data_IF_639784770392
#
_entry.id   IF_639784770392
#
_cell.length_a   1.000
_cell.length_b   1.000
_cell.length_c   1.000
_cell.angle_alpha   90.00
_cell.angle_beta   90.00
_cell.angle_gamma   90.00
#
_symmetry.space_group_name_H-M   'P 1'
#
loop_
_entity.id
_entity.type
_entity.pdbx_description
1 polymer ?
#
# COMPACT_ATOMS: atom_id res chain seq x y z
N UNK A 1 21.00 12.93 -7.86
CA UNK A 1 20.71 14.06 -8.89
C UNK A 1 19.34 12.98 -10.13
N UNK A 2 18.49 13.61 -9.98
CA UNK A 2 17.79 13.16 -10.51
C UNK A 2 17.95 13.23 -12.55
N UNK A 3 17.82 12.80 -13.02
CA UNK A 3 18.07 13.04 -15.03
C UNK A 3 17.22 13.98 -15.33
N UNK A 4 17.55 15.07 -15.75
CA UNK A 4 16.73 16.42 -16.62
C UNK A 4 15.56 15.66 -17.20
N UNK A 5 16.08 14.76 -17.99
CA UNK A 5 14.99 14.06 -18.81
C UNK A 5 13.80 13.45 -18.09
N UNK A 6 13.77 12.83 -16.96
CA UNK A 6 12.83 12.84 -15.97
C UNK A 6 11.97 14.05 -15.44
N UNK A 7 12.47 14.97 -15.50
CA UNK A 7 11.76 16.20 -15.15
C UNK A 7 10.89 16.86 -16.29
N UNK A 8 11.76 16.78 -17.54
CA UNK A 8 10.73 16.87 -18.84
C UNK A 8 9.61 16.36 -19.30
N UNK A 9 9.96 15.32 -19.02
CA UNK A 9 8.96 14.23 -19.06
C UNK A 9 7.23 14.25 -18.50
N UNK A 10 7.91 14.65 -16.91
CA UNK A 10 6.75 15.14 -15.46
C UNK A 10 6.11 16.50 -16.23
N UNK A 11 6.86 17.32 -16.89
CA UNK A 11 5.75 18.23 -16.65
C UNK A 11 5.19 18.36 -18.52
N UNK A 12 5.48 17.51 -19.21
CA UNK A 12 4.70 17.33 -20.16
C UNK A 12 3.68 16.37 -20.03
N UNK A 13 3.68 15.37 -19.44
CA UNK A 13 2.18 14.95 -19.16
C UNK A 13 1.30 15.71 -18.36
N UNK A 14 2.16 16.33 -17.58
CA UNK A 14 1.14 17.70 -16.66
C UNK A 14 0.63 18.52 -18.06
N UNK A 15 0.94 18.98 -18.46
CA UNK A 15 0.23 19.73 -19.63
C UNK A 15 -0.27 18.63 -20.57
N UNK A 16 -0.17 17.54 -20.83
CA UNK A 16 -1.10 16.63 -21.65
C UNK A 16 -2.40 16.42 -20.44
N UNK A 17 -2.14 15.82 -19.94
CA UNK A 17 -3.19 15.85 -18.31
C UNK A 17 -4.41 16.81 -18.37
N UNK A 18 -3.79 18.43 -18.11
CA UNK A 18 -4.54 19.32 -18.38
C UNK A 18 -5.07 20.09 -19.31
N UNK A 19 -5.01 19.04 -20.31
CA UNK A 19 -6.27 19.42 -21.62
C UNK A 19 -6.94 20.05 -21.77
N UNK A 20 -7.42 21.07 -21.49
CA UNK A 20 -8.72 21.45 -21.72
C UNK A 20 -8.07 22.88 -22.30
N UNK A 21 -7.97 23.20 -23.64
CA UNK A 21 -8.35 24.43 -24.31
C UNK A 21 -7.32 25.78 -23.93
N UNK A 22 -6.95 25.63 -25.51
CA UNK A 22 -5.39 26.86 -25.39
C UNK A 22 -6.80 28.31 -25.29
N UNK A 23 -6.17 28.81 -24.33
CA UNK A 23 -6.27 30.05 -23.15
C UNK A 23 -5.52 30.01 -22.21
N UNK A 24 -4.65 31.67 -22.42
CA UNK A 24 -3.59 32.41 -21.72
C UNK A 24 -3.24 31.77 -20.49
N UNK A 25 -1.86 31.45 -20.08
CA UNK A 25 -1.03 30.95 -18.82
C UNK A 25 -1.43 31.97 -18.25
N UNK A 26 -2.66 31.88 -17.72
CA UNK A 26 -2.97 33.12 -16.52
C UNK A 26 -2.30 31.82 -14.99
N UNK A 27 -1.53 33.25 -14.37
CA UNK A 27 -0.71 33.01 -13.30
C UNK A 27 -1.27 32.19 -11.80
N UNK A 28 -3.04 31.90 -12.20
CA UNK A 28 -3.57 30.56 -11.07
C UNK A 28 -2.87 29.43 -11.07
N UNK A 29 -1.83 28.62 -11.78
CA UNK A 29 -1.43 27.39 -11.06
C UNK A 29 -0.10 27.93 -10.14
N UNK A 30 0.63 28.87 -10.38
CA UNK A 30 1.88 29.80 -9.79
C UNK A 30 1.28 29.80 -8.44
N UNK A 31 -0.37 30.54 -8.26
CA UNK A 31 -0.31 31.24 -7.23
C UNK A 31 -1.10 30.41 -6.21
N UNK A 32 -1.32 28.59 -6.86
CA UNK A 32 -1.88 28.27 -5.93
C UNK A 32 -0.75 27.60 -5.03
N UNK A 33 0.36 26.72 -5.42
CA UNK A 33 1.35 26.32 -5.34
C UNK A 33 2.33 27.45 -4.09
N UNK A 34 2.21 28.89 -4.48
CA UNK A 34 2.98 29.58 -3.60
C UNK A 34 1.74 29.68 -2.65
N UNK A 35 0.82 29.67 -2.54
CA UNK A 35 -0.24 30.26 -1.48
C UNK A 35 -0.28 28.60 -0.17
N UNK A 36 -0.10 27.66 -0.52
CA UNK A 36 0.44 26.32 -0.37
C UNK A 36 1.71 26.32 0.54
N UNK A 37 2.84 26.96 -0.44
CA UNK A 37 3.80 26.92 0.36
C UNK A 37 3.89 28.04 2.02
N UNK A 38 3.56 28.94 1.55
CA UNK A 38 3.38 29.82 2.70
C UNK A 38 2.52 29.68 3.39
N UNK A 39 1.57 28.87 3.84
CA UNK A 39 0.79 28.53 4.79
C UNK A 39 1.40 27.41 5.55
N UNK A 40 1.96 26.49 4.61
CA UNK A 40 3.09 25.49 5.43
C UNK A 40 3.81 26.41 6.21
N UNK A 41 4.91 27.10 5.64
CA UNK A 41 5.85 27.70 6.00
C UNK A 41 5.62 28.55 7.38
N UNK A 42 4.74 29.42 7.19
CA UNK A 42 3.87 29.95 8.55
C UNK A 42 3.56 29.20 9.50
N UNK A 43 2.62 27.91 9.19
CA UNK A 43 2.37 27.21 10.03
C UNK A 43 3.83 26.28 10.67
N UNK A 44 4.53 26.28 10.07
CA UNK A 44 5.87 25.58 10.46
C UNK A 44 6.34 27.00 11.79
N UNK A 45 6.76 28.09 11.25
CA UNK A 45 6.98 28.96 11.85
C UNK A 45 6.13 28.99 13.01
N UNK A 46 5.49 29.11 13.37
CA UNK A 46 4.68 28.76 14.68
C UNK A 46 4.92 27.84 15.70
N UNK A 47 4.60 26.52 15.12
CA UNK A 47 5.26 25.21 15.77
C UNK A 47 6.63 25.78 16.44
N UNK A 48 7.71 26.12 15.63
CA UNK A 48 9.10 26.38 15.73
C UNK A 48 8.96 27.68 16.66
N UNK A 49 8.45 28.30 16.81
CA UNK A 49 7.86 29.57 18.34
C UNK A 49 7.12 28.94 19.61
N UNK A 50 7.03 27.27 19.60
CA UNK A 50 6.05 26.80 20.70
C UNK A 50 4.66 27.20 20.70
N UNK A 51 4.10 27.55 19.16
CA UNK A 51 2.50 28.01 19.33
C UNK A 51 1.99 26.89 18.35
N UNK A 52 1.70 26.04 18.44
CA UNK A 52 0.95 24.84 18.36
C UNK A 52 1.15 23.82 18.09
N UNK A 53 0.57 22.72 17.30
CA UNK A 53 0.96 21.33 17.19
C UNK A 53 1.79 21.30 15.80
N UNK A 54 2.59 20.21 15.74
CA UNK A 54 3.51 19.85 14.45
C UNK A 54 2.24 20.13 13.33
N UNK A 55 2.74 21.13 12.06
CA UNK A 55 1.95 21.18 11.08
C UNK A 55 1.55 19.64 9.98
N UNK A 56 1.35 18.52 10.27
CA UNK A 56 1.54 17.71 9.49
C UNK A 56 0.38 17.70 8.15
N UNK A 57 -1.21 18.42 8.63
CA UNK A 57 -1.66 18.69 7.48
C UNK A 57 -1.54 19.60 6.36
N UNK A 58 -0.69 21.06 7.13
CA UNK A 58 -0.42 21.74 5.77
C UNK A 58 0.86 21.77 5.34
N UNK A 59 1.53 20.66 5.43
CA UNK A 59 2.76 20.38 5.23
C UNK A 59 2.29 19.35 4.27
N UNK A 60 2.47 18.16 4.66
CA UNK A 60 1.09 17.38 3.33
C UNK A 60 0.48 17.74 2.09
N UNK A 61 -0.17 18.75 2.56
CA UNK A 61 -1.09 19.18 1.54
C UNK A 61 -0.21 19.87 0.29
N UNK A 62 0.89 20.91 1.41
CA UNK A 62 1.91 21.49 0.48
C UNK A 62 2.51 20.30 -0.65
N UNK A 63 3.16 18.78 -0.25
CA UNK A 63 4.04 18.08 -0.58
C UNK A 63 2.54 17.26 -2.16
N UNK A 64 1.68 17.55 -1.82
CA UNK A 64 0.04 17.06 -2.44
C UNK A 64 0.62 18.04 -3.51
N UNK A 65 0.31 19.06 -3.25
CA UNK A 65 0.16 20.00 -4.50
C UNK A 65 1.63 21.11 -5.06
N UNK A 66 2.33 20.15 -5.03
CA UNK A 66 4.22 20.42 -5.24
C UNK A 66 5.05 19.48 -5.74
N UNK A 67 4.46 18.20 -5.22
CA UNK A 67 5.35 17.40 -5.16
C UNK A 67 6.94 17.59 -4.14
N UNK A 68 7.55 16.86 -3.93
CA UNK A 68 8.55 16.94 -2.61
C UNK A 68 10.23 17.07 -3.68
N UNK A 69 9.64 17.09 -4.69
CA UNK A 69 11.26 17.50 -5.35
C UNK A 69 10.92 18.98 -6.04
N UNK A 70 9.83 19.58 -5.48
CA UNK A 70 9.66 21.12 -5.95
C UNK A 70 9.44 21.53 -4.45
N UNK A 71 9.24 20.67 -3.67
CA UNK A 71 9.74 21.49 -2.18
C UNK A 71 10.99 22.77 -2.12
N UNK A 72 10.52 23.55 -1.46
CA UNK A 72 11.64 24.88 -1.60
C UNK A 72 12.83 24.52 -0.43
N UNK A 73 14.07 24.47 -0.74
CA UNK A 73 15.20 24.33 -0.13
C UNK A 73 15.10 24.49 1.10
N UNK A 74 14.69 25.83 1.46
CA UNK A 74 14.42 26.38 2.53
C UNK A 74 13.64 25.24 3.88
N UNK A 75 12.30 25.14 3.00
CA UNK A 75 11.34 24.59 3.83
C UNK A 75 11.84 22.84 4.13
N UNK A 76 12.99 21.93 3.25
CA UNK A 76 13.48 21.14 3.34
C UNK A 76 14.42 21.37 4.72
N UNK A 77 15.24 21.97 4.39
CA UNK A 77 16.50 22.25 5.97
C UNK A 77 15.53 22.75 6.98
N UNK A 78 14.55 22.99 7.07
CA UNK A 78 14.18 23.61 8.55
C UNK A 78 13.15 22.10 8.80
N UNK A 79 12.68 21.52 7.87
CA UNK A 79 12.25 19.89 8.59
C UNK A 79 13.47 19.17 9.08
N UNK A 80 14.76 18.99 8.09
CA UNK A 80 15.54 18.09 8.35
C UNK A 80 16.30 18.96 10.16
N UNK A 81 16.37 19.86 10.11
CA UNK A 81 16.88 20.64 11.24
C UNK A 81 16.00 20.25 12.43
N UNK A 82 15.11 19.78 12.66
CA UNK A 82 14.22 19.48 13.72
C UNK A 82 14.39 18.65 14.76
N UNK A 83 15.05 19.10 15.64
CA UNK A 83 15.77 18.61 16.99
C UNK A 83 15.00 17.39 17.50
N UNK A 84 15.64 16.29 17.74
CA UNK A 84 15.22 15.03 18.27
C UNK A 84 14.85 15.04 19.31
N UNK A 85 15.03 16.16 20.66
CA UNK A 85 14.23 16.05 21.45
C UNK A 85 12.83 16.98 21.57
N UNK A 86 12.78 17.26 20.15
CA UNK A 86 11.39 17.98 20.05
C UNK A 86 10.26 16.59 19.19
N UNK A 87 10.88 15.61 18.76
CA UNK A 87 10.73 14.40 17.64
C UNK A 87 9.63 13.56 18.70
N UNK A 88 8.42 13.04 18.79
CA UNK A 88 8.01 11.71 19.40
C UNK A 88 8.16 11.02 17.95
N UNK A 89 7.55 9.69 18.12
CA UNK A 89 8.37 8.73 17.63
C UNK A 89 7.38 8.64 16.08
N UNK A 90 6.44 9.24 15.73
CA UNK A 90 5.70 9.53 14.56
C UNK A 90 6.77 10.18 13.96
N UNK A 91 7.09 11.59 14.21
CA UNK A 91 7.92 12.71 13.77
C UNK A 91 9.14 12.23 13.25
N UNK A 92 9.76 11.59 14.43
CA UNK A 92 10.90 10.88 14.15
C UNK A 92 11.09 10.05 12.49
N UNK A 93 9.43 9.52 12.67
CA UNK A 93 9.43 8.36 11.49
C UNK A 93 8.82 9.01 9.87
N UNK A 94 8.37 9.89 10.18
CA UNK A 94 7.87 11.05 9.16
C UNK A 94 8.80 12.04 8.64
N UNK A 95 10.01 12.40 9.05
CA UNK A 95 10.62 14.01 9.29
C UNK A 95 11.50 13.14 7.65
N UNK A 96 11.84 12.07 7.89
CA UNK A 96 12.81 11.18 6.60
C UNK A 96 12.38 11.14 5.82
N UNK A 97 10.79 10.99 5.31
CA UNK A 97 10.55 11.04 4.10
C UNK A 97 9.90 12.45 3.21
N UNK A 98 9.95 13.48 4.29
CA UNK A 98 10.00 14.87 3.59
C UNK A 98 11.29 15.36 3.16
N UNK A 99 11.63 14.97 3.73
CA UNK A 99 13.71 15.56 3.77
C UNK A 99 14.15 14.65 2.31
N UNK A 100 13.52 13.50 2.26
CA UNK A 100 14.49 12.34 1.59
C UNK A 100 13.72 12.47 -0.31
N UNK A 101 14.54 13.54 -0.91
CA UNK A 101 14.76 13.25 -2.30
C UNK A 101 15.35 12.40 -2.91
N UNK A 102 16.34 11.72 -2.57
CA UNK A 102 17.35 10.72 -3.40
C UNK A 102 17.21 9.49 -2.59
N UNK A 103 16.42 8.95 -1.38
CA UNK A 103 17.71 7.84 -0.80
C UNK A 103 16.29 6.78 0.26
N UNK A 104 14.95 7.40 0.15
CA UNK A 104 14.50 6.78 1.32
C UNK A 104 14.42 5.29 0.55
N UNK A 105 14.49 4.41 2.11
CA UNK A 105 14.05 3.17 1.86
C UNK A 105 12.53 2.98 1.58
N UNK A 106 12.96 1.46 0.63
CA UNK A 106 11.04 1.25 0.67
C UNK A 106 9.85 0.88 1.85
N UNK A 107 10.71 0.64 3.02
CA UNK A 107 9.94 1.17 4.10
C UNK A 107 9.45 2.57 4.22
N UNK A 108 10.30 3.57 4.13
CA UNK A 108 10.01 4.97 3.95
C UNK A 108 8.18 5.47 3.37
N UNK A 109 8.66 4.60 2.28
CA UNK A 109 7.34 5.03 1.39
C UNK A 109 6.50 3.91 1.42
N UNK A 110 6.53 2.51 1.27
CA UNK A 110 5.24 2.07 1.32
C UNK A 110 4.92 1.60 2.91
N UNK A 111 5.71 0.92 3.64
CA UNK A 111 5.46 0.77 5.48
C UNK A 111 5.18 1.69 5.90
N UNK A 112 5.33 3.26 5.83
CA UNK A 112 5.42 4.28 6.82
C UNK A 112 4.20 4.15 7.60
N UNK A 113 2.80 3.84 7.05
CA UNK A 113 1.66 3.82 8.19
C UNK A 113 1.44 2.50 8.77
N UNK A 114 1.80 1.42 8.13
CA UNK A 114 1.87 0.35 9.15
C UNK A 114 2.97 0.49 10.37
N UNK A 115 4.03 0.69 9.76
CA UNK A 115 4.82 0.96 11.22
C UNK A 115 4.63 2.26 11.90
N UNK A 116 4.01 3.24 11.56
CA UNK A 116 3.48 4.29 12.26
C UNK A 116 2.69 3.61 13.58
N UNK A 117 1.46 2.95 12.88
CA UNK A 117 0.82 2.51 14.26
C UNK A 117 0.88 1.47 15.03
N UNK A 118 1.89 0.52 14.40
CA UNK A 118 1.63 -0.60 14.98
C UNK A 118 3.29 -0.31 15.98
N UNK A 119 4.01 0.58 16.32
CA UNK A 119 4.99 1.33 17.09
C UNK A 119 4.65 2.09 17.75
N UNK A 120 3.55 2.31 17.57
CA UNK A 120 2.50 3.28 18.52
C UNK A 120 3.24 5.21 18.19
N UNK A 121 3.35 4.84 17.35
CA UNK A 121 4.05 6.30 16.90
C UNK A 121 2.71 7.61 16.77
N UNK A 122 1.29 7.38 16.84
CA UNK A 122 0.27 8.07 17.01
C UNK A 122 0.10 9.66 17.69
N UNK A 123 -0.34 10.77 17.29
CA UNK A 123 -0.42 11.77 17.63
C UNK A 123 -0.18 11.90 18.97
N UNK A 124 0.91 11.66 20.07
CA UNK A 124 1.26 12.55 21.11
C UNK A 124 0.48 11.33 22.38
N UNK A 125 -0.48 10.12 22.11
CA UNK A 125 -0.58 9.04 22.75
C UNK A 125 0.00 7.49 21.94
N UNK A 126 1.04 7.96 22.52
CA UNK A 126 1.68 6.30 22.01
C UNK A 126 0.70 5.33 23.01
N UNK A 127 0.37 4.26 22.20
CA UNK A 127 -0.42 3.17 22.75
C UNK A 127 0.73 2.28 22.77
N UNK A 128 0.87 2.49 24.29
CA UNK A 128 1.21 1.28 24.56
C UNK A 128 1.70 0.19 25.05
N UNK A 129 2.13 -0.64 24.52
CA UNK A 129 1.77 -2.29 24.13
C UNK A 129 1.56 -2.68 22.93
N UNK A 130 0.63 -1.89 21.60
CA UNK A 130 0.23 -2.70 20.63
C UNK A 130 1.54 -3.12 19.69
N UNK A 131 3.08 -2.88 20.06
CA UNK A 131 4.13 -3.74 19.62
C UNK A 131 4.13 -5.12 20.13
N UNK A 132 3.87 -5.66 21.82
CA UNK A 132 3.32 -6.69 22.19
C UNK A 132 2.32 -7.65 21.57
N UNK A 133 1.07 -6.56 21.62
CA UNK A 133 -0.14 -7.55 21.12
C UNK A 133 -0.26 -7.76 19.86
N UNK A 134 -0.52 -9.22 19.37
CA UNK A 134 -0.80 -9.24 17.91
C UNK A 134 -2.37 -8.94 17.95
N UNK A 135 -3.12 -9.60 18.91
CA UNK A 135 -4.89 -8.88 18.43
C UNK A 135 -5.12 -7.69 18.38
N UNK A 136 -4.14 -6.59 19.04
CA UNK A 136 -4.26 -5.14 19.21
C UNK A 136 -3.86 -4.96 17.81
N UNK A 137 -2.66 -5.37 17.24
CA UNK A 137 -2.15 -4.58 16.19
C UNK A 137 -2.74 -5.45 14.52
N UNK A 138 -3.47 -6.70 15.20
CA UNK A 138 -4.79 -6.85 13.85
C UNK A 138 -5.53 -5.74 13.80
N UNK A 139 -6.41 -5.33 14.95
CA UNK A 139 -7.19 -4.27 14.98
C UNK A 139 -6.85 -3.07 13.90
N UNK A 140 -5.85 -2.26 14.60
CA UNK A 140 -5.04 -1.46 14.06
C UNK A 140 -4.91 -1.07 12.61
N UNK A 141 -4.47 -2.87 12.08
CA UNK A 141 -4.03 -2.97 10.65
C UNK A 141 -5.46 -2.95 10.14
N UNK A 142 -6.30 -3.29 10.49
CA UNK A 142 -7.68 -3.57 9.68
C UNK A 142 -8.12 -2.35 9.57
N UNK A 143 -8.15 -1.37 10.82
CA UNK A 143 -9.08 0.05 10.63
C UNK A 143 -8.27 0.51 9.65
N UNK A 144 -6.34 0.64 9.71
CA UNK A 144 -6.09 1.24 8.69
C UNK A 144 -5.87 0.96 6.88
N UNK A 145 -6.43 -0.12 6.96
CA UNK A 145 -6.48 -1.05 5.61
C UNK A 145 -7.93 -0.46 5.29
N UNK A 146 -8.77 -0.27 6.08
CA UNK A 146 -10.59 0.33 5.96
C UNK A 146 -10.20 2.17 5.13
N UNK A 147 -9.13 2.69 6.26
CA UNK A 147 -8.76 4.83 5.60
C UNK A 147 -8.31 4.70 4.55
N UNK A 148 -7.20 3.82 4.57
CA UNK A 148 -6.61 3.77 3.27
C UNK A 148 -7.73 3.37 1.75
N UNK A 149 -8.46 2.64 1.85
CA UNK A 149 -9.24 1.92 0.92
C UNK A 149 -9.70 3.22 0.61
N UNK A 150 -10.75 3.73 1.53
CA UNK A 150 -11.71 4.50 1.81
C UNK A 150 -11.19 5.93 1.11
N UNK A 151 -10.36 6.60 1.48
CA UNK A 151 -9.95 7.39 0.73
C UNK A 151 -8.71 7.28 -0.77
N UNK A 152 -8.50 6.35 -0.85
CA UNK A 152 -8.55 5.64 -2.80
C UNK A 152 -9.68 5.79 -3.38
N UNK A 153 -10.77 5.19 -2.51
CA UNK A 153 -11.85 5.07 -3.15
C UNK A 153 -12.47 6.28 -3.89
N UNK A 154 -12.55 7.76 -2.52
CA UNK A 154 -12.80 8.84 -2.69
C UNK A 154 -12.40 9.94 -3.27
N UNK A 155 -10.91 9.62 -3.47
CA UNK A 155 -9.71 10.25 -4.19
C UNK A 155 -10.44 9.77 -6.18
N UNK A 156 -10.30 8.42 -6.37
CA UNK A 156 -10.37 7.86 -7.56
C UNK A 156 -11.84 8.43 -7.83
N UNK A 157 -13.17 8.13 -7.69
CA UNK A 157 -14.06 9.17 -7.66
C UNK A 157 -14.03 10.78 -8.12
N UNK A 158 -13.24 11.66 -7.53
CA UNK A 158 -13.46 12.69 -7.31
C UNK A 158 -12.51 12.69 -8.62
N UNK A 159 -11.73 12.16 -8.90
CA UNK A 159 -10.69 12.73 -10.10
C UNK A 159 -11.94 12.06 -11.85
N UNK A 160 -12.35 10.87 -11.59
CA UNK A 160 -13.19 10.53 -12.63
C UNK A 160 -14.66 11.70 -12.83
N UNK A 161 -14.51 12.46 -11.81
CA UNK A 161 -15.61 13.66 -12.33
C UNK A 161 -15.07 15.04 -13.11
N UNK A 162 -13.67 15.32 -12.48
CA UNK A 162 -13.03 16.38 -12.77
C UNK A 162 -12.58 16.24 -14.07
N UNK A 163 -12.05 14.81 -14.75
CA UNK A 163 -11.01 14.02 -15.72
C UNK A 163 -11.50 12.79 -16.63
N UNK A 164 -13.00 12.83 -17.21
CA UNK A 164 -13.65 11.83 -17.51
C UNK A 164 -13.02 10.92 -18.74
N UNK A 165 -11.72 10.88 -18.96
CA UNK A 165 -11.19 10.44 -19.91
C UNK A 165 -10.81 9.00 -19.72
N UNK A 166 -10.79 7.86 -20.74
CA UNK A 166 -11.27 6.58 -21.02
C UNK A 166 -9.91 5.63 -19.68
N UNK A 167 -8.88 6.18 -19.56
CA UNK A 167 -7.61 5.69 -18.57
C UNK A 167 -8.40 5.89 -17.08
N UNK A 168 -8.80 7.18 -16.78
CA UNK A 168 -9.72 7.37 -15.32
C UNK A 168 -10.96 6.42 -15.23
N UNK A 169 -11.55 6.28 -16.47
CA UNK A 169 -12.68 5.72 -16.23
C UNK A 169 -12.02 3.91 -15.94
N UNK A 170 -10.78 3.35 -16.66
CA UNK A 170 -10.22 2.13 -16.38
C UNK A 170 -10.04 2.07 -15.09
N UNK A 171 -9.59 2.79 -14.41
CA UNK A 171 -8.60 2.79 -12.98
C UNK A 171 -10.10 3.30 -12.10
N UNK A 172 -10.98 3.88 -12.18
CA UNK A 172 -11.95 3.79 -11.37
C UNK A 172 -13.33 2.27 -11.34
N UNK A 173 -12.94 1.76 -12.79
CA UNK A 173 -13.17 0.56 -12.28
C UNK A 173 -12.96 -0.54 -12.06
N UNK A 174 -11.19 -0.60 -11.97
CA UNK A 174 -10.60 -0.86 -10.94
C UNK A 174 -10.22 -0.84 -9.79
N UNK A 175 -10.84 0.55 -9.42
CA UNK A 175 -11.29 1.00 -7.60
C UNK A 175 -12.06 0.12 -7.64
N UNK A 176 -13.11 -0.08 -8.41
CA UNK A 176 -14.53 -0.40 -7.57
C UNK A 176 -14.56 -1.86 -7.89
N UNK A 177 -13.54 -2.40 -8.45
CA UNK A 177 -13.90 -4.02 -8.29
C UNK A 177 -12.72 -4.56 -7.01
N UNK A 178 -11.84 -3.49 -6.55
CA UNK A 178 -10.92 -3.95 -5.34
C UNK A 178 -12.17 -3.50 -4.42
N UNK A 179 -13.08 -2.83 -4.15
CA UNK A 179 -14.08 -2.41 -3.49
C UNK A 179 -15.22 -3.77 -3.16
N UNK A 180 -15.36 -4.59 -4.51
CA UNK A 180 -16.47 -5.58 -3.99
C UNK A 180 -15.81 -6.57 -3.04
N UNK A 181 -14.43 -6.75 -2.20
CA UNK A 181 -13.88 -7.31 -1.17
C UNK A 181 -13.68 -6.58 -0.23
N UNK A 182 -14.76 -5.53 0.02
CA UNK A 182 -14.85 -4.75 1.33
C UNK A 182 -14.75 -5.30 2.90
N UNK A 183 -16.26 -6.54 2.83
CA UNK A 183 -15.83 -7.18 4.15
C UNK A 183 -14.34 -7.96 4.16
N UNK A 184 -13.34 -8.28 3.13
CA UNK A 184 -12.30 -8.43 3.89
C UNK A 184 -11.55 -7.55 4.46
N UNK A 185 -11.52 -6.22 3.34
CA UNK A 185 -10.53 -5.12 3.77
C UNK A 185 -10.52 -3.63 4.66
N UNK A 186 -12.34 -4.50 5.23
CA UNK A 186 -13.00 -3.53 6.55
C UNK A 186 -13.24 -4.64 7.62
N UNK A 187 -12.47 -5.38 7.90
CA UNK A 187 -13.27 -6.38 8.34
C UNK A 187 -13.60 -5.71 10.17
N UNK A 188 -14.67 -5.99 11.12
CA UNK A 188 -15.26 -5.47 12.21
C UNK A 188 -15.57 -3.95 11.64
N UNK A 189 -15.52 -3.20 10.63
CA UNK A 189 -16.65 -2.41 10.60
C UNK A 189 -17.84 -2.93 9.86
N UNK A 190 -18.76 -2.47 10.87
CA UNK A 190 -20.34 -2.64 10.48
C UNK A 190 -21.06 -2.04 9.17
N UNK A 191 -20.40 -1.96 8.18
CA UNK A 191 -20.70 -1.56 6.92
C UNK A 191 -22.23 -2.15 6.39
N UNK A 192 -22.84 -1.56 5.66
CA UNK A 192 -24.24 -1.89 5.41
C UNK A 192 -24.16 -2.87 4.20
N UNK A 193 -24.83 -3.72 4.45
CA UNK A 193 -24.56 -5.01 3.52
C UNK A 193 -25.09 -4.60 2.12
N UNK A 194 -26.18 -3.54 1.76
CA UNK A 194 -26.43 -3.00 0.69
C UNK A 194 -25.01 -2.41 0.01
N UNK A 195 -24.13 -1.40 0.81
CA UNK A 195 -22.98 -0.54 0.37
C UNK A 195 -21.90 -1.46 -0.43
N UNK A 196 -21.82 -3.11 0.58
CA UNK A 196 -20.90 -3.91 0.45
C UNK A 196 -21.31 -4.76 -1.25
N UNK A 197 -22.61 -4.98 -1.62
CA UNK A 197 -23.35 -5.62 -2.93
C UNK A 197 -23.16 -4.39 -4.36
N UNK A 198 -23.48 -3.10 -3.46
CA UNK A 198 -23.07 -1.99 -4.41
C UNK A 198 -22.00 -2.18 -5.24
N UNK A 199 -20.58 -2.33 -5.56
CA UNK A 199 -19.56 -2.08 -6.20
C UNK A 199 -19.53 -3.31 -7.19
N UNK A 200 -20.37 -4.94 -6.69
CA UNK A 200 -20.53 -5.94 -7.91
C UNK A 200 -21.75 -5.57 -8.78
N UNK A 201 -22.64 -4.81 -8.20
CA UNK A 201 -23.53 -4.26 -9.13
C UNK A 201 -23.44 -3.35 -10.24
N UNK A 202 -22.63 -2.31 -9.68
CA UNK A 202 -21.98 -1.57 -10.58
C UNK A 202 -20.76 -2.15 -11.44
N UNK A 203 -20.69 -2.68 -11.41
CA UNK A 203 -19.35 -3.39 -12.75
C UNK A 203 -20.41 -4.43 -12.93
N UNK A 204 -21.35 -5.09 -12.65
CA UNK A 204 -22.08 -6.07 -13.73
C UNK A 204 -22.59 -4.79 -14.85
N UNK A 205 -23.47 -3.83 -14.77
CA UNK A 205 -23.14 -3.00 -15.56
C UNK A 205 -22.01 -2.34 -16.06
N UNK A 206 -22.09 -3.29 -17.62
CA UNK A 206 -20.46 -3.64 -18.74
C UNK A 206 -20.49 -1.92 -19.21
N UNK A 207 -21.87 -1.02 -19.34
CA UNK A 207 -21.91 -0.05 -20.43
C UNK A 207 -22.39 1.02 -19.19
N UNK A 208 -22.22 1.02 -17.66
CA UNK A 208 -23.20 1.87 -17.44
C UNK A 208 -22.41 3.29 -17.04
N UNK A 209 -23.04 4.27 -17.07
CA UNK A 209 -22.32 5.41 -17.34
C UNK A 209 -20.92 5.55 -16.06
N UNK A 210 -19.96 6.56 -16.21
CA UNK A 210 -19.20 6.68 -15.50
C UNK A 210 -19.55 7.07 -14.14
N UNK A 211 -20.78 8.16 -13.78
CA UNK A 211 -21.36 8.44 -12.51
C UNK A 211 -22.22 6.81 -11.67
N UNK A 212 -22.42 6.05 -12.02
CA UNK A 212 -22.51 4.77 -11.38
C UNK A 212 -21.34 4.14 -10.89
N UNK A 213 -19.81 3.93 -11.27
CA UNK A 213 -18.77 3.99 -10.63
C UNK A 213 -18.53 4.46 -9.86
N UNK A 214 -18.73 6.04 -9.82
CA UNK A 214 -18.32 7.05 -9.10
C UNK A 214 -19.09 7.14 -7.96
N UNK A 215 -20.54 6.80 -7.98
CA UNK A 215 -20.99 6.92 -6.64
C UNK A 215 -20.90 5.42 -5.99
N UNK A 216 -20.46 4.73 -6.55
CA UNK A 216 -19.99 3.38 -5.67
C UNK A 216 -19.16 3.50 -5.00
N UNK A 217 -17.70 4.03 -5.66
CA UNK A 217 -17.03 4.40 -5.12
C UNK A 217 -16.91 5.58 -3.84
N UNK A 218 -17.66 6.33 -4.29
CA UNK A 218 -18.00 7.93 -2.68
C UNK A 218 -19.00 6.90 -1.96
N UNK A 219 -19.85 6.11 -2.44
CA UNK A 219 -20.67 5.76 -1.07
C UNK A 219 -20.10 4.50 -0.16
N UNK A 220 -19.04 3.68 -0.56
CA UNK A 220 -17.60 2.71 0.10
C UNK A 220 -17.04 4.04 0.56
N UNK A 221 -16.36 4.72 0.40
CA UNK A 221 -15.69 6.11 0.77
C UNK A 221 -16.12 6.54 2.24
N UNK A 222 -17.60 6.94 1.99
CA UNK A 222 -18.30 7.43 2.98
C UNK A 222 -18.66 6.95 3.86
N UNK A 223 -19.49 5.63 3.80
CA UNK A 223 -19.33 4.41 4.91
C UNK A 223 -18.15 4.06 5.37
N UNK A 224 -16.95 3.74 5.04
CA UNK A 224 -15.99 3.61 5.65
C UNK A 224 -15.24 4.59 6.72
N UNK A 225 -15.57 5.72 6.04
CA UNK A 225 -15.48 7.23 6.79
C UNK A 225 -16.18 7.50 7.61
N UNK A 226 -17.31 6.83 8.03
CA UNK A 226 -17.99 7.09 8.72
C UNK A 226 -17.89 6.46 10.17
N UNK A 227 -16.74 5.02 9.83
CA UNK A 227 -16.18 3.64 10.90
C UNK A 227 -15.39 4.24 11.57
N UNK A 228 -14.20 4.61 10.27
CA UNK A 228 -12.65 4.69 10.78
C UNK A 228 -12.68 6.08 11.76
N UNK A 229 -12.09 6.04 12.95
CA UNK A 229 -11.66 6.93 13.77
C UNK A 229 -11.02 8.02 13.02
N UNK A 230 -11.33 9.53 13.42
CA UNK A 230 -10.89 10.43 12.77
C UNK A 230 -9.20 10.54 13.50
N UNK A 231 -8.46 9.95 14.09
CA UNK A 231 -7.09 9.92 14.66
C UNK A 231 -6.30 8.92 13.09
N UNK A 232 -7.31 7.97 12.99
CA UNK A 232 -6.51 6.61 11.85
C UNK A 232 -7.02 7.40 10.37
N UNK A 233 -7.57 8.13 10.35
CA UNK A 233 -7.90 8.67 8.63
C UNK A 233 -6.69 9.54 8.79
N UNK A 234 -7.18 10.61 9.36
CA UNK A 234 -5.96 11.91 10.09
C UNK A 234 -4.23 11.61 9.42
N UNK A 235 -3.68 10.23 10.18
CA UNK A 235 -2.65 9.30 10.31
C UNK A 235 -2.60 8.93 9.01
N UNK A 236 -3.17 8.33 8.33
CA UNK A 236 -3.32 7.69 7.15
C UNK A 236 -3.34 9.15 6.16
N UNK A 237 -3.69 10.06 6.01
CA UNK A 237 -3.71 11.10 4.98
C UNK A 237 -2.55 11.72 5.71
N UNK A 238 -1.87 12.08 6.06
CA UNK A 238 -0.37 12.24 6.82
C UNK A 238 0.60 11.81 5.90
N UNK A 239 0.34 10.34 5.30
CA UNK A 239 1.22 9.20 4.77
C UNK A 239 1.46 9.75 2.91
N UNK A 240 0.73 10.10 2.67
CA UNK A 240 0.35 10.14 1.55
C UNK A 240 1.39 11.72 0.81
N UNK A 241 3.29 11.31 0.52
CA UNK A 241 3.72 12.42 0.19
C UNK A 241 4.62 12.41 -1.03
N UNK A 242 3.89 12.43 -2.29
CA UNK A 242 4.50 12.48 -3.44
C UNK A 242 5.55 13.09 -3.80
N UNK A 243 6.41 12.19 -4.52
CA UNK A 243 7.53 13.53 -4.77
C UNK A 243 7.37 13.60 -6.18
N UNK A 244 6.22 13.50 -6.88
CA UNK A 244 5.47 14.42 -7.80
C UNK A 244 4.11 14.99 -8.24
N UNK A 245 3.72 15.50 -9.20
CA UNK A 245 2.40 16.68 -8.42
C UNK A 245 1.94 15.16 -10.02
N UNK A 246 1.90 14.00 -10.16
CA UNK A 246 1.29 13.41 -11.02
C UNK A 246 0.31 12.68 -10.00
N UNK A 247 -1.00 12.64 -10.42
CA UNK A 247 -2.15 12.12 -9.66
C UNK A 247 -2.01 10.57 -9.66
N UNK A 248 -1.59 9.74 -11.00
CA UNK A 248 -0.59 8.52 -10.84
C UNK A 248 -0.21 8.13 -9.66
N UNK A 249 1.38 8.84 -8.68
CA UNK A 249 1.79 8.47 -8.05
C UNK A 249 0.51 8.68 -6.78
N UNK A 250 -0.19 9.40 -6.61
CA UNK A 250 -0.88 9.47 -5.23
C UNK A 250 -1.88 8.07 -5.20
N UNK A 251 -2.22 7.25 -6.23
CA UNK A 251 -3.00 5.97 -6.55
C UNK A 251 -1.77 5.34 -6.84
N UNK A 252 -0.67 4.71 -7.03
CA UNK A 252 0.43 4.34 -6.47
C UNK A 252 0.70 4.10 -5.40
N UNK A 253 1.10 4.95 -4.60
CA UNK A 253 1.58 4.95 -3.19
C UNK A 253 0.31 4.33 -2.18
N UNK A 254 -0.97 4.49 -2.46
CA UNK A 254 -2.34 4.06 -1.76
C UNK A 254 -2.18 2.73 -1.80
N UNK A 255 -1.73 1.91 -2.92
CA UNK A 255 -1.99 0.77 -3.28
C UNK A 255 -1.21 -0.06 -2.99
N UNK A 256 -0.11 0.36 -2.94
CA UNK A 256 1.23 -0.11 -2.09
C UNK A 256 0.94 -0.18 -0.77
N UNK A 257 0.70 1.11 0.12
CA UNK A 257 0.26 0.77 1.28
C UNK A 257 -0.65 -0.02 1.57
N UNK A 258 -1.67 -0.37 1.29
CA UNK A 258 -2.65 -1.14 0.77
C UNK A 258 -2.27 -2.99 0.92
N UNK A 259 -0.89 -3.26 0.34
CA UNK A 259 0.39 -4.20 -0.21
C UNK A 259 0.19 -4.57 1.21
N UNK A 260 1.19 -3.35 1.51
CA UNK A 260 2.38 -3.91 3.14
C UNK A 260 1.13 -3.80 4.01
N UNK A 261 0.10 -3.31 3.96
CA UNK A 261 -1.21 -3.53 5.05
C UNK A 261 -1.59 -5.22 5.28
N UNK A 262 -2.02 -5.41 3.99
CA UNK A 262 -2.45 -6.89 3.78
C UNK A 262 -1.41 -7.99 4.39
N UNK A 263 0.10 -7.92 3.64
CA UNK A 263 0.59 -8.58 3.94
C UNK A 263 1.18 -8.50 5.41
N UNK A 264 1.52 -7.69 5.92
CA UNK A 264 1.49 -7.76 7.61
C UNK A 264 0.27 -8.49 8.49
N UNK A 265 -1.19 -8.15 7.78
CA UNK A 265 -2.14 -9.21 7.84
C UNK A 265 -2.35 -10.12 8.25
N UNK A 266 -1.65 -11.16 6.43
CA UNK A 266 -1.40 -12.14 6.12
C UNK A 266 -0.47 -12.62 7.15
N UNK A 267 0.78 -12.36 6.97
CA UNK A 267 2.00 -12.44 8.41
C UNK A 267 1.41 -12.78 9.64
N UNK A 268 0.90 -11.81 10.10
CA UNK A 268 0.18 -12.31 11.69
C UNK A 268 -0.83 -13.41 11.63
N UNK A 269 -1.67 -13.68 10.65
CA UNK A 269 -2.61 -15.14 10.29
C UNK A 269 -1.65 -16.31 10.80
N UNK A 270 -0.82 -15.97 9.49
CA UNK A 270 0.03 -17.19 9.43
C UNK A 270 0.81 -17.61 10.59
N UNK A 271 1.13 -16.78 11.55
CA UNK A 271 1.92 -16.94 12.16
C UNK A 271 0.83 -16.97 13.65
N UNK A 272 -0.08 -16.85 13.62
CA UNK A 272 -1.48 -17.37 14.42
C UNK A 272 -1.54 -19.02 14.34
N UNK A 273 -2.07 -19.47 13.40
CA UNK A 273 -2.24 -20.12 12.88
C UNK A 273 -0.90 -21.27 13.23
N UNK A 274 0.33 -20.90 12.96
CA UNK A 274 1.55 -22.08 13.43
C UNK A 274 1.29 -22.38 14.49
N UNK A 275 1.57 -21.10 15.85
CA UNK A 275 0.98 -21.20 16.96
C UNK A 275 -0.30 -22.13 17.62
N UNK A 276 -1.28 -21.81 17.03
CA UNK A 276 -2.68 -22.70 17.15
C UNK A 276 -2.21 -24.31 17.01
N UNK A 277 -1.89 -24.75 15.90
CA UNK A 277 -1.28 -25.59 15.46
C UNK A 277 -0.53 -26.47 16.54
N UNK A 278 0.73 -25.98 16.67
CA UNK A 278 1.50 -26.04 17.94
C UNK A 278 0.93 -26.75 19.25
N UNK A 279 0.00 -25.75 19.50
CA UNK A 279 -1.12 -26.01 20.47
C UNK A 279 -2.17 -27.18 20.51
N UNK A 280 -1.97 -27.70 19.08
CA UNK A 280 -2.87 -28.95 18.57
C UNK A 280 -4.68 -28.79 18.09
N UNK A 281 -4.43 -27.17 18.41
CA UNK A 281 -6.13 -26.51 17.85
C UNK A 281 -5.65 -26.19 16.18
N UNK A 282 -6.35 -27.32 15.92
CA UNK A 282 -6.49 -27.59 14.29
C UNK A 282 -7.73 -27.06 13.64
N UNK A 283 -8.77 -26.65 14.26
CA UNK A 283 -10.05 -26.04 13.84
C UNK A 283 -9.70 -24.71 13.77
N UNK A 284 -9.25 -24.10 15.20
CA UNK A 284 -9.05 -22.26 14.80
C UNK A 284 -8.03 -22.42 14.17
N UNK A 285 -7.07 -22.95 14.07
CA UNK A 285 -5.89 -22.63 13.02
C UNK A 285 -6.63 -23.05 11.62
N UNK A 286 -7.73 -23.80 11.09
CA UNK A 286 -7.96 -23.55 10.38
C UNK A 286 -8.65 -22.40 9.55
N UNK A 287 -9.35 -21.76 10.71
CA UNK A 287 -10.48 -20.38 10.51
C UNK A 287 -9.36 -19.80 10.57
N UNK A 288 -7.94 -19.77 11.04
CA UNK A 288 -7.12 -18.44 11.37
C UNK A 288 -6.29 -18.34 9.51
N UNK A 289 -6.05 -19.72 9.40
CA UNK A 289 -5.32 -19.57 7.86
C UNK A 289 -6.35 -19.29 6.92
N UNK A 290 -7.38 -19.40 6.92
CA UNK A 290 -8.63 -18.82 5.55
C UNK A 290 -8.72 -17.55 5.77
N UNK A 291 -8.67 -16.79 6.97
CA UNK A 291 -8.46 -15.41 6.86
C UNK A 291 -7.10 -14.80 6.05
N UNK A 292 -5.79 -15.19 6.06
CA UNK A 292 -4.77 -14.89 5.80
C UNK A 292 -4.97 -15.18 3.58
N UNK A 293 -5.83 -16.80 3.91
CA UNK A 293 -6.43 -17.12 2.38
C UNK A 293 -7.52 -15.74 1.56
N UNK A 294 -7.91 -15.51 2.35
CA UNK A 294 -9.14 -14.76 1.49
C UNK A 294 -8.50 -13.01 1.46
N UNK A 295 -7.46 -12.70 2.03
CA UNK A 295 -6.26 -11.53 2.06
C UNK A 295 -5.96 -11.67 0.65
N UNK A 296 -5.21 -12.75 1.00
CA UNK A 296 -4.29 -13.24 -0.36
C UNK A 296 -5.02 -13.17 -1.71
N UNK A 297 -6.68 -13.57 -1.59
CA UNK A 297 -6.72 -13.43 -3.14
C UNK A 297 -7.62 -12.63 -3.39
N UNK A 298 -6.79 -11.12 -2.63
CA UNK A 298 -7.85 -9.62 -3.07
C UNK A 298 -6.52 -8.95 -4.01
N UNK A 299 -5.32 -9.46 -3.33
CA UNK A 299 -4.02 -8.58 -4.29
C UNK A 299 -3.76 -9.10 -5.94
N UNK A 300 -4.24 -9.81 -6.61
CA UNK A 300 -3.93 -9.23 -8.22
C UNK A 300 -5.41 -8.46 -8.34
N UNK A 301 -6.40 -7.90 -7.45
CA UNK A 301 -7.23 -6.78 -8.06
C UNK A 301 -6.48 -5.49 -7.64
N UNK A 302 -5.07 -5.35 -6.93
CA UNK A 302 -4.19 -4.11 -6.66
C UNK A 302 -3.55 -4.10 -7.80
N UNK A 303 -2.72 -5.28 -7.99
CA UNK A 303 -2.48 -5.59 -9.78
C UNK A 303 -3.05 -5.00 -10.76
N UNK A 304 -4.44 -5.07 -11.06
CA UNK A 304 -5.07 -4.35 -11.95
C UNK A 304 -5.16 -3.05 -11.65
N UNK A 305 -5.38 -2.77 -10.44
CA UNK A 305 -5.96 -1.35 -10.44
C UNK A 305 -3.79 -0.36 -10.98
N UNK A 306 -2.97 -1.06 -10.18
CA UNK A 306 -1.60 -0.38 -10.84
C UNK A 306 -1.81 -0.39 -12.37
N UNK A 307 -2.43 -1.72 -12.42
CA UNK A 307 -2.35 -1.27 -14.42
C UNK A 307 -2.76 -0.94 -14.98
N UNK A 308 -3.85 -0.01 -14.62
CA UNK A 308 -4.03 1.41 -15.22
C UNK A 308 -3.31 2.17 -14.90
N UNK A 309 -2.32 2.60 -14.85
CA UNK A 309 -1.27 3.49 -14.59
C UNK A 309 -1.09 3.87 -16.10
N UNK A 310 -0.95 4.64 -16.87
CA UNK A 310 -0.31 5.01 -17.63
C UNK A 310 1.43 5.18 -18.13
N UNK A 311 2.09 4.32 -19.37
CA UNK A 311 3.10 3.76 -19.00
C UNK A 311 4.22 4.89 -18.46
N UNK A 312 4.03 5.69 -19.45
CA UNK A 312 4.56 7.55 -19.29
C UNK A 312 5.01 7.88 -17.97
N UNK A 313 3.62 7.68 -17.27
CA UNK A 313 3.55 8.38 -15.91
C UNK A 313 4.46 7.45 -14.81
N UNK A 314 4.11 6.20 -15.34
CA UNK A 314 4.61 5.22 -14.42
C UNK A 314 6.57 5.45 -14.80
N UNK A 315 7.13 5.49 -15.56
CA UNK A 315 8.30 6.01 -16.48
C UNK A 315 8.49 7.29 -15.79
N UNK A 316 8.27 8.24 -15.20
CA UNK A 316 8.22 9.42 -14.43
C UNK A 316 8.69 9.56 -13.05
N UNK A 317 7.56 8.31 -12.52
CA UNK A 317 7.55 7.95 -10.87
C UNK A 317 8.81 6.84 -10.35
N UNK A 318 9.18 5.95 -11.72
CA UNK A 318 10.29 5.06 -11.85
C UNK A 318 11.87 5.98 -11.46
N UNK A 319 11.71 6.79 -12.23
CA UNK A 319 13.11 7.80 -12.18
C UNK A 319 13.25 8.34 -10.44
N UNK A 320 12.46 8.56 -9.68
CA UNK A 320 12.32 8.91 -8.69
C UNK A 320 12.85 7.64 -7.65
N UNK A 321 12.21 6.22 -7.91
CA UNK A 321 11.95 5.54 -7.22
C UNK A 321 13.70 4.34 -7.58
N UNK A 322 14.33 5.28 -7.90
CA UNK A 322 15.75 4.16 -8.11
C UNK A 322 16.23 3.72 -6.52
N UNK A 323 16.50 2.65 -6.83
CA UNK A 323 17.25 1.32 -5.74
C UNK A 323 16.13 1.24 -4.99
N UNK A 324 14.85 1.49 -5.49
CA UNK A 324 13.83 0.86 -4.60
C UNK A 324 12.88 0.23 -5.15
N UNK A 325 12.39 -1.46 -4.60
CA UNK A 325 11.52 -1.98 -5.48
C UNK A 325 10.87 -3.41 -4.11
N UNK A 326 10.09 -3.94 -4.69
CA UNK A 326 8.98 -4.56 -3.49
C UNK A 326 9.80 -5.82 -3.19
N UNK A 327 11.23 -5.78 -3.28
CA UNK A 327 11.76 -7.22 -2.77
C UNK A 327 12.44 -6.51 -1.14
N UNK A 328 12.56 -5.13 -0.89
CA UNK A 328 12.81 -4.44 0.21
C UNK A 328 11.65 -4.36 1.46
N UNK A 329 10.22 -5.49 1.05
CA UNK A 329 9.10 -5.16 1.50
C UNK A 329 9.54 -6.44 3.08
N UNK A 330 9.79 -5.64 3.76
CA UNK A 330 9.52 -7.05 5.22
C UNK A 330 8.43 -7.74 5.51
N UNK A 331 7.45 -6.81 5.15
CA UNK A 331 6.12 -7.59 5.85
C UNK A 331 5.61 -8.30 4.79
N UNK A 332 5.87 -8.28 3.08
CA UNK A 332 6.44 -9.24 1.85
C UNK A 332 6.92 -10.59 2.41
N UNK A 333 8.94 -10.24 2.94
CA UNK A 333 9.20 -11.31 3.19
C UNK A 333 9.16 -11.90 4.31
N UNK A 334 8.34 -11.33 5.12
CA UNK A 334 7.99 -11.99 6.39
C UNK A 334 6.63 -13.42 5.72
N UNK A 335 5.73 -12.96 5.52
CA UNK A 335 5.30 -13.84 4.93
C UNK A 335 5.58 -15.24 4.30
N UNK A 336 7.02 -14.97 3.57
CA UNK A 336 7.64 -16.01 2.61
C UNK A 336 8.37 -17.20 4.27
N UNK A 337 8.78 -16.44 4.99
CA UNK A 337 9.84 -17.14 5.70
C UNK A 337 9.02 -18.18 6.90
N UNK A 338 7.78 -17.16 7.42
CA UNK A 338 7.37 -17.72 8.29
C UNK A 338 5.73 -18.98 7.49
N UNK A 339 5.80 -19.08 6.49
CA UNK A 339 5.02 -20.01 5.59
C UNK A 339 6.65 -21.47 5.41
N UNK A 340 7.31 -21.05 5.19
CA UNK A 340 8.32 -22.12 4.97
C UNK A 340 9.84 -21.69 4.95
N UNK A 341 11.04 -22.55 5.62
CA UNK A 341 12.55 -21.71 5.29
C UNK A 341 12.48 -21.51 3.72
N UNK A 342 13.60 -20.36 3.68
CA UNK A 342 14.06 -19.47 2.63
C UNK A 342 15.39 -19.29 2.70
N UNK A 343 16.26 -19.79 1.63
CA UNK A 343 17.18 -19.10 1.49
C UNK A 343 17.39 -18.15 1.42
N UNK A 344 18.58 -17.14 1.62
CA UNK A 344 18.73 -15.69 2.23
C UNK A 344 18.50 -15.21 0.48
N UNK A 345 17.75 -13.85 0.45
CA UNK A 345 17.74 -13.37 -0.92
C UNK A 345 19.00 -13.22 -1.87
N UNK A 346 19.14 -13.46 -2.71
CA UNK A 346 20.54 -12.95 -3.46
C UNK A 346 20.22 -12.10 -3.79
N UNK A 347 19.55 -11.04 -3.74
CA UNK A 347 19.40 -9.53 -4.19
C UNK A 347 19.85 -8.73 -3.25
N UNK A 348 20.96 -7.85 -3.89
CA UNK A 348 21.06 -6.48 -2.32
C UNK A 348 20.07 -5.85 -1.97
N UNK A 349 20.24 -5.44 -0.45
CA UNK A 349 19.56 -5.14 -0.09
C UNK A 349 18.05 -5.00 -0.14
N UNK A 350 17.24 -6.35 -0.43
CA UNK A 350 16.39 -7.03 -0.30
C UNK A 350 16.34 -7.31 1.52
N UNK A 351 14.96 -7.22 2.11
CA UNK A 351 14.46 -7.69 3.06
C UNK A 351 15.38 -8.66 3.98
N UNK A 352 16.03 -8.72 5.26
CA UNK A 352 15.73 -9.96 5.91
C UNK A 352 15.28 -10.28 7.50
N UNK A 353 13.96 -10.62 7.69
CA UNK A 353 13.35 -10.18 8.84
C UNK A 353 14.24 -11.50 9.18
N UNK A 354 13.97 -11.25 10.55
CA UNK A 354 14.27 -12.69 11.64
C UNK A 354 13.28 -13.56 11.86
N UNK A 355 13.38 -14.58 12.06
CA UNK A 355 12.16 -15.94 12.22
C UNK A 355 12.66 -16.50 13.18
N UNK A 356 12.11 -16.91 13.86
CA UNK A 356 12.38 -17.71 15.32
C UNK A 356 10.97 -18.93 15.40
N UNK A 357 11.80 -20.56 15.65
CA UNK A 357 10.43 -21.18 15.53
C UNK A 357 10.14 -21.97 14.32
N UNK A 358 9.53 -22.76 14.49
CA UNK A 358 8.66 -23.72 13.51
C UNK A 358 8.41 -22.92 12.33
N UNK A 359 8.50 -23.12 10.97
CA UNK A 359 7.62 -22.36 9.94
C UNK A 359 6.21 -23.20 9.71
N UNK A 360 5.10 -22.21 9.37
CA UNK A 360 3.66 -22.56 9.09
C UNK A 360 3.94 -24.68 8.50
N UNK A 361 4.82 -24.61 8.07
CA UNK A 361 4.95 -25.69 6.98
C UNK A 361 5.44 -27.05 7.59
N UNK A 362 6.21 -26.58 8.56
CA UNK A 362 7.03 -27.63 9.43
C UNK A 362 5.84 -27.79 10.56
N UNK A 363 4.78 -27.18 10.87
CA UNK A 363 3.74 -27.32 12.27
C UNK A 363 2.89 -28.07 11.36
N UNK A 364 2.40 -27.86 10.16
CA UNK A 364 1.10 -28.60 9.68
C UNK A 364 1.88 -30.33 9.42
N UNK A 365 3.22 -30.24 8.77
CA UNK A 365 3.77 -31.83 8.61
C UNK A 365 3.57 -32.62 10.02
N UNK A 366 3.25 -32.03 11.14
CA UNK A 366 3.35 -32.55 12.46
C UNK A 366 1.92 -33.01 12.25
N UNK A 367 1.18 -32.32 12.61
CA UNK A 367 -0.51 -32.49 12.54
C UNK A 367 -1.49 -32.72 11.37
N UNK A 368 -0.82 -33.01 10.12
CA UNK A 368 -1.59 -33.49 8.86
C UNK A 368 -2.16 -35.01 8.92
N UNK A 369 -1.95 -35.44 10.04
CA UNK A 369 -2.75 -37.03 10.38
C UNK A 369 -3.95 -36.85 11.83
N UNK A 370 -4.14 -35.31 11.91
CA UNK A 370 -4.92 -35.34 13.08
C UNK A 370 -6.57 -35.12 12.59
N UNK A 371 -7.43 -35.12 13.24
CA UNK A 371 -8.63 -34.83 13.24
C UNK A 371 -8.98 -33.48 12.23
N UNK A 372 -9.57 -33.26 11.28
CA UNK A 372 -9.58 -32.00 10.65
C UNK A 372 -9.17 -31.92 10.15
N UNK A 373 -7.25 -32.43 9.62
CA UNK A 373 -6.15 -31.91 8.99
C UNK A 373 -6.82 -31.46 7.17
N UNK A 374 -7.82 -32.21 6.94
CA UNK A 374 -8.31 -32.70 5.59
C UNK A 374 -8.63 -30.91 5.06
N UNK A 375 -9.36 -30.23 5.99
CA UNK A 375 -9.77 -29.18 5.83
C UNK A 375 -8.76 -27.95 6.20
N UNK A 376 -7.68 -28.60 6.89
CA UNK A 376 -6.43 -27.32 6.73
C UNK A 376 -5.74 -27.44 5.73
N UNK A 377 -5.27 -29.03 5.26
CA UNK A 377 -4.61 -29.41 3.55
C UNK A 377 -5.35 -28.30 2.63
N UNK A 378 -6.77 -28.19 2.37
CA UNK A 378 -7.60 -27.55 1.58
C UNK A 378 -7.15 -25.59 1.57
N UNK A 379 -7.20 -25.14 3.13
CA UNK A 379 -6.59 -24.15 3.44
C UNK A 379 -5.15 -23.85 2.46
N UNK A 380 -3.84 -24.50 2.75
CA UNK A 380 -3.00 -24.11 2.38
C UNK A 380 -2.68 -24.21 1.07
N UNK A 381 -3.24 -25.37 0.52
CA UNK A 381 -3.58 -25.25 -1.14
C UNK A 381 -4.27 -23.91 -1.59
N UNK A 382 -5.22 -23.49 -0.96
CA UNK A 382 -5.75 -21.91 -1.53
C UNK A 382 -4.87 -21.44 -1.49
N UNK A 383 -4.08 -21.01 -0.46
CA UNK A 383 -2.91 -19.88 0.29
C UNK A 383 -1.96 -20.40 -0.56
N UNK A 384 -1.23 -21.50 -1.10
CA UNK A 384 -0.31 -21.42 -2.22
C UNK A 384 -0.71 -21.06 -3.67
N UNK A 385 -1.87 -21.30 -4.00
CA UNK A 385 -2.71 -21.19 -5.62
C UNK A 385 -2.71 -19.59 -5.56
N UNK A 386 -3.27 -18.76 -4.28
CA UNK A 386 -3.72 -17.35 -4.56
C UNK A 386 -2.33 -16.66 -4.36
N UNK A 387 -1.22 -17.24 -3.59
CA UNK A 387 0.32 -16.66 -3.45
C UNK A 387 1.04 -16.55 -4.96
N UNK A 388 0.82 -18.01 -5.70
CA UNK A 388 1.36 -17.94 -7.41
C UNK A 388 0.65 -17.08 -8.14
N UNK A 389 -0.44 -16.99 -7.72
CA UNK A 389 -1.37 -16.02 -8.63
C UNK A 389 -1.69 -14.26 -8.76
N UNK A 390 -0.84 -14.31 -7.20
CA UNK A 390 -0.47 -13.09 -6.82
C UNK A 390 0.86 -12.38 -7.62
N UNK A 391 1.53 -13.49 -7.57
CA UNK A 391 3.30 -13.50 -8.52
C UNK A 391 2.86 -13.65 -9.95
N UNK A 392 2.20 -13.96 -10.10
CA UNK A 392 1.36 -13.71 -12.20
C UNK A 392 0.82 -12.85 -12.68
N UNK A 393 0.20 -12.03 -11.38
CA UNK A 393 -0.48 -10.75 -11.68
C UNK A 393 0.62 -9.81 -11.88
N UNK A 394 1.72 -9.86 -10.30
CA UNK A 394 2.91 -8.86 -10.77
C UNK A 394 3.40 -8.96 -11.82
N UNK A 395 3.64 -9.94 -12.27
CA UNK A 395 4.82 -10.39 -13.55
C UNK A 395 3.90 -9.90 -14.69
N UNK A 396 2.84 -10.52 -15.09
CA UNK A 396 1.87 -9.71 -15.64
C UNK A 396 1.87 -7.93 -16.25
N UNK A 397 2.05 -7.25 -14.69
CA UNK A 397 1.82 -6.14 -14.80
C UNK A 397 2.95 -5.19 -15.55
N UNK A 398 4.16 -5.86 -15.01
CA UNK A 398 5.63 -5.49 -15.20
C UNK A 398 5.99 -5.67 -16.49
N UNK A 399 5.55 -6.76 -17.31
CA UNK A 399 5.78 -7.40 -18.58
C UNK A 399 4.80 -6.22 -19.53
N UNK A 400 3.78 -5.76 -19.14
CA UNK A 400 3.46 -4.57 -19.54
C UNK A 400 3.48 -2.99 -19.65
N UNK A 401 4.24 -2.82 -18.04
CA UNK A 401 4.60 -1.43 -17.95
C UNK A 401 5.69 -1.14 -18.38
N UNK A 402 6.97 -1.96 -17.60
CA UNK A 402 7.98 -1.93 -18.09
C UNK A 402 9.03 -2.88 -18.98
N UNK A 403 8.27 -3.85 -19.53
CA UNK A 403 8.71 -4.52 -20.24
C UNK A 403 9.83 -5.46 -20.43
N UNK A 404 10.92 -5.43 -20.61
CA UNK A 404 12.12 -6.74 -20.56
C UNK A 404 13.29 -5.81 -19.91
N UNK A 405 13.26 -4.22 -19.46
CA UNK A 405 14.52 -4.06 -18.91
C UNK A 405 14.78 -4.21 -17.83
N UNK A 406 15.39 -3.81 -16.84
CA UNK A 406 16.22 -4.84 -15.30
C UNK A 406 14.64 -3.67 -14.66
N UNK A 407 14.99 -4.39 -13.45
CA UNK A 407 14.22 -4.24 -12.32
C UNK A 407 14.50 -2.99 -11.16
N UNK A 408 13.98 -2.27 -10.76
CA UNK A 408 14.55 -1.00 -9.60
C UNK A 408 15.18 -1.71 -8.87
N UNK A 409 14.62 -2.56 -8.14
CA UNK A 409 16.06 -3.13 -7.24
C UNK A 409 17.10 -4.36 -7.23
N UNK A 410 17.22 -3.98 -8.32
CA UNK A 410 18.53 -5.20 -8.98
C UNK A 410 18.19 -6.28 -9.28
N UNK A 411 17.52 -6.83 -9.85
CA UNK A 411 16.67 -7.76 -10.07
C UNK A 411 16.89 -7.68 -11.57
N UNK A 412 16.46 -8.86 -12.21
CA UNK A 412 16.39 -8.93 -13.82
C UNK A 412 15.30 -8.45 -14.80
N UNK A 413 14.30 -7.97 -13.75
CA UNK A 413 13.21 -7.85 -14.26
C UNK A 413 11.71 -8.75 -14.16
N UNK A 414 11.05 -9.29 -15.11
CA UNK A 414 10.58 -9.35 -15.94
C UNK A 414 10.49 -11.37 -16.00
N UNK A 415 11.99 -11.21 -15.90
CA UNK A 415 12.52 -13.01 -15.81
C UNK A 415 12.45 -13.35 -14.52
N UNK A 416 12.65 -12.61 -13.55
CA UNK A 416 12.94 -12.90 -12.38
C UNK A 416 11.75 -13.11 -11.35
N UNK A 417 10.23 -12.66 -11.77
CA UNK A 417 9.35 -12.39 -11.38
C UNK A 417 8.44 -13.36 -11.83
N UNK A 418 8.78 -14.05 -13.13
CA UNK A 418 8.28 -15.42 -13.75
C UNK A 418 8.74 -16.31 -12.70
N UNK A 419 10.37 -16.52 -12.86
CA UNK A 419 10.89 -17.37 -11.53
C UNK A 419 10.06 -17.43 -10.48
N UNK A 420 10.15 -16.80 -9.62
CA UNK A 420 9.34 -16.35 -8.28
C UNK A 420 7.89 -16.54 -8.81
N UNK A 421 7.23 -16.81 -9.85
CA UNK A 421 5.50 -17.07 -9.91
C UNK A 421 5.44 -18.52 -10.13
N UNK A 422 6.64 -19.05 -10.42
CA UNK A 422 6.45 -20.50 -10.45
C UNK A 422 6.94 -21.38 -8.96
N UNK A 423 7.65 -20.79 -8.10
CA UNK A 423 7.67 -21.07 -7.19
C UNK A 423 6.53 -21.15 -6.01
N UNK A 424 6.58 -22.28 -5.51
CA UNK A 424 5.77 -22.48 -4.29
C UNK A 424 5.57 -21.68 -3.21
N UNK A 425 4.86 -21.82 -2.42
CA UNK A 425 5.11 -21.02 -0.91
C UNK A 425 5.35 -21.93 -0.25
N UNK A 426 4.17 -23.38 -0.18
CA UNK A 426 5.11 -24.31 0.84
C UNK A 426 6.09 -25.81 -0.09
N UNK A 427 7.43 -25.68 -0.37
CA UNK A 427 7.69 -26.44 -1.52
C UNK A 427 8.01 -27.63 -0.80
N UNK A 428 8.13 -28.14 0.72
CA UNK A 428 7.67 -29.63 1.11
C UNK A 428 6.44 -30.39 0.88
N UNK A 429 5.47 -29.73 0.75
CA UNK A 429 3.87 -30.04 0.12
C UNK A 429 3.64 -30.15 -1.57
N UNK A 430 4.57 -29.77 -2.18
CA UNK A 430 4.30 -29.36 -3.61
C UNK A 430 4.98 -30.92 -3.95
N UNK A 431 6.00 -30.65 -3.35
CA UNK A 431 7.05 -32.37 -3.78
C UNK A 431 6.48 -33.87 -3.79
N UNK A 432 5.99 -33.79 -2.55
CA UNK A 432 4.76 -34.82 -2.27
C UNK A 432 3.72 -35.24 -3.32
N UNK A 433 3.14 -33.91 -3.92
CA UNK A 433 2.29 -34.27 -4.45
C UNK A 433 2.27 -34.53 -6.28
N UNK A 434 4.05 -34.53 -6.45
CA UNK A 434 4.51 -34.96 -7.40
C UNK A 434 4.71 -36.72 -7.41
N UNK A 435 4.94 -36.98 -6.15
CA UNK A 435 5.24 -38.55 -6.08
C UNK A 435 3.86 -39.19 -5.52
N UNK A 436 3.15 -38.88 -5.32
CA UNK A 436 1.98 -40.06 -5.75
C UNK A 436 0.91 -39.70 -6.59
#
# INVERSE_FOLDING_TARGET
MIPESVRADEEDLVRRGTGLGGGSRSAAGATCGERSGRTAEDALTAWEKGTGAFPYTELTRHYQAVGRDQASPALVRRLAAVPRSRQDAFLAAWLPMTCDQESGGYPTYAGLPSHLLVTGGGTGRSVPGAAGDPERRRVLLDELTAAVVGELAGTEATAALLSPIPAVRARLRATVRVLTHLDVLAPGHRLDPAVCAYPAEALARTEGPLSILSDAAQRAAKAIGEQVSTEMATTAAWTVLPVTRLHDEIMFIRTIQIFEALYEQIGLAVTATRDLLVEGQVADGTETLARAVDRMTILPSLFRLLGTMPVASFAVIRGYTSGRSAVQSHSYRRVEIACAERPAPSVPGAATPSWTGPTLQEAYLEFRKAPGAVRLAEQFARLDTAWRGMKRSHWAITLRIIGKVPGTGGTTGASYLRTASETPLFPALAEKENLS
#
